data_IF_414688577114
#
_entry.id   IF_414688577114
#
_cell.length_a   1.000
_cell.length_b   1.000
_cell.length_c   1.000
_cell.angle_alpha   90.00
_cell.angle_beta   90.00
_cell.angle_gamma   90.00
#
_symmetry.space_group_name_H-M   'P 1'
#
loop_
_entity.id
_entity.type
_entity.pdbx_description
1 polymer ?
#
# COMPACT_ATOMS: atom_id res chain seq x y z
N UNK A 1 71.53 -14.76 -30.00
CA UNK A 1 69.35 -14.95 -30.05
C UNK A 1 68.83 -13.56 -30.48
N UNK A 2 69.42 -12.61 -30.22
CA UNK A 2 68.91 -11.04 -30.42
C UNK A 2 68.76 -10.69 -31.98
N UNK A 3 69.70 -10.84 -32.35
CA UNK A 3 69.52 -10.20 -34.13
C UNK A 3 68.13 -10.72 -35.05
N UNK A 4 68.13 -12.05 -34.97
CA UNK A 4 66.80 -12.64 -35.64
C UNK A 4 65.37 -11.83 -35.10
N UNK A 5 65.43 -11.33 -34.03
CA UNK A 5 63.77 -10.97 -33.35
C UNK A 5 63.95 -9.63 -34.22
N UNK A 6 65.13 -8.68 -34.17
CA UNK A 6 65.19 -7.48 -34.53
C UNK A 6 64.48 -7.54 -36.44
N UNK A 7 65.18 -8.25 -37.07
CA UNK A 7 65.19 -8.05 -38.52
C UNK A 7 63.24 -8.43 -38.35
N UNK A 8 62.83 -9.48 -37.89
CA UNK A 8 61.35 -9.49 -37.72
C UNK A 8 60.73 -8.61 -37.66
N UNK A 9 60.83 -7.95 -36.71
CA UNK A 9 60.15 -6.17 -36.34
C UNK A 9 59.98 -5.36 -37.54
N UNK A 10 61.09 -5.05 -37.83
CA UNK A 10 61.68 -4.55 -39.08
C UNK A 10 60.28 -4.53 -40.20
N UNK A 11 60.83 -5.87 -40.55
CA UNK A 11 59.82 -6.76 -41.62
C UNK A 11 58.32 -6.16 -41.28
N UNK A 12 57.81 -6.25 -40.16
CA UNK A 12 56.05 -6.02 -39.83
C UNK A 12 56.08 -4.75 -40.08
N UNK A 13 56.99 -3.75 -39.69
CA UNK A 13 56.95 -2.34 -39.61
C UNK A 13 56.74 -1.48 -40.88
N UNK A 14 57.80 -2.11 -42.03
CA UNK A 14 57.57 -2.08 -43.72
C UNK A 14 56.01 -2.50 -44.08
N UNK A 15 55.74 -3.73 -43.89
CA UNK A 15 54.43 -4.07 -44.46
C UNK A 15 53.51 -3.46 -43.72
N UNK A 16 53.62 -3.22 -42.85
CA UNK A 16 52.00 -2.39 -42.51
C UNK A 16 52.32 -0.89 -42.91
N UNK A 17 53.65 -0.11 -42.83
CA UNK A 17 53.82 0.75 -43.82
C UNK A 17 53.00 1.19 -45.12
N UNK A 18 53.39 0.28 -45.94
CA UNK A 18 53.34 -0.09 -47.50
C UNK A 18 51.65 -0.21 -47.36
N UNK A 19 51.07 -1.33 -46.73
CA UNK A 19 49.72 -1.06 -46.81
C UNK A 19 48.55 0.17 -46.14
N UNK A 20 49.62 0.84 -45.20
CA UNK A 20 48.33 2.26 -44.90
C UNK A 20 48.81 3.21 -46.38
N UNK A 21 50.54 3.12 -46.90
CA UNK A 21 50.25 3.70 -48.59
C UNK A 21 49.09 3.45 -49.58
N UNK A 22 48.96 2.33 -49.50
CA UNK A 22 48.07 1.42 -50.19
C UNK A 22 46.47 1.82 -50.31
N UNK A 23 45.87 1.79 -48.46
CA UNK A 23 45.15 2.49 -48.51
C UNK A 23 44.89 3.97 -48.45
N UNK A 24 45.55 4.89 -48.66
CA UNK A 24 45.87 6.49 -48.68
C UNK A 24 45.44 6.81 -50.01
N UNK A 25 46.63 6.33 -51.10
CA UNK A 25 46.23 5.93 -52.59
C UNK A 25 44.90 5.51 -52.96
N UNK A 26 44.32 4.45 -52.41
CA UNK A 26 43.25 4.27 -52.65
C UNK A 26 41.61 5.42 -52.54
N UNK A 27 41.74 5.51 -51.56
CA UNK A 27 40.97 6.95 -51.24
C UNK A 27 41.05 8.39 -51.43
N UNK A 28 42.51 8.39 -51.87
CA UNK A 28 42.74 9.45 -53.06
C UNK A 28 42.45 9.39 -54.59
N UNK A 29 42.12 7.91 -54.87
CA UNK A 29 41.99 7.85 -56.11
C UNK A 29 40.34 7.72 -56.07
N UNK A 30 39.47 7.12 -55.33
CA UNK A 30 38.48 7.23 -55.08
C UNK A 30 37.63 9.07 -55.01
N UNK A 31 38.50 9.69 -53.99
CA UNK A 31 38.05 10.86 -54.06
C UNK A 31 38.43 11.61 -55.40
N UNK A 32 39.46 11.67 -56.24
CA UNK A 32 39.75 11.88 -57.79
C UNK A 32 38.78 11.39 -58.94
N UNK A 33 38.08 10.34 -58.79
CA UNK A 33 37.47 9.80 -59.53
C UNK A 33 35.48 10.13 -59.11
N UNK A 34 35.93 10.64 -57.64
CA UNK A 34 34.40 11.56 -57.61
C UNK A 34 34.76 12.79 -57.85
N UNK A 35 35.53 13.47 -58.02
CA UNK A 35 35.59 15.52 -59.19
C UNK A 35 35.95 15.13 -60.26
N UNK A 36 36.08 13.74 -60.62
CA UNK A 36 35.96 13.88 -62.69
C UNK A 36 34.69 13.36 -62.77
N UNK A 37 33.95 13.61 -62.22
CA UNK A 37 32.53 13.60 -63.17
C UNK A 37 32.32 14.16 -64.22
N UNK A 38 32.05 14.23 -65.15
CA UNK A 38 31.89 14.71 -66.36
C UNK A 38 30.74 16.19 -66.37
N UNK A 39 31.14 17.34 -67.20
CA UNK A 39 30.15 18.02 -67.39
C UNK A 39 29.41 17.57 -68.23
N UNK A 40 27.77 17.65 -68.28
CA UNK A 40 27.29 17.38 -69.36
C UNK A 40 26.36 18.73 -69.08
N UNK A 41 26.18 20.09 -69.97
CA UNK A 41 25.02 20.51 -69.91
C UNK A 41 23.72 20.11 -70.46
N UNK A 42 23.06 20.55 -68.92
CA UNK A 42 21.56 19.96 -68.87
C UNK A 42 20.87 21.55 -68.12
N UNK A 43 20.07 21.90 -68.74
CA UNK A 43 19.22 23.00 -68.74
C UNK A 43 18.71 22.43 -67.22
N UNK A 44 18.27 23.46 -66.16
CA UNK A 44 17.66 23.29 -65.25
C UNK A 44 15.88 23.40 -65.24
N UNK A 45 15.75 22.38 -64.91
CA UNK A 45 13.99 21.99 -64.41
C UNK A 45 14.26 21.73 -63.14
N UNK A 46 14.10 23.05 -62.32
CA UNK A 46 13.86 23.36 -61.28
C UNK A 46 12.38 22.55 -61.13
N UNK A 47 12.31 21.18 -61.28
CA UNK A 47 11.30 20.18 -60.43
C UNK A 47 10.61 20.50 -59.18
N UNK A 48 9.90 21.83 -59.62
CA UNK A 48 8.73 21.89 -58.05
C UNK A 48 8.43 20.60 -57.90
N UNK A 49 8.94 19.92 -56.78
CA UNK A 49 8.41 19.04 -56.42
C UNK A 49 7.70 19.87 -55.21
N UNK A 50 6.42 20.00 -55.37
CA UNK A 50 5.34 20.60 -54.40
C UNK A 50 5.39 19.08 -53.62
N UNK A 51 6.28 19.32 -52.36
CA UNK A 51 6.07 17.99 -51.25
C UNK A 51 4.28 18.53 -50.89
N UNK A 52 3.43 17.52 -51.55
CA UNK A 52 2.42 17.45 -50.44
C UNK A 52 3.13 16.93 -49.21
N UNK A 53 2.83 18.16 -48.94
CA UNK A 53 2.41 17.98 -47.43
C UNK A 53 0.88 17.12 -46.95
N UNK A 54 1.84 16.31 -46.67
CA UNK A 54 0.71 14.59 -46.12
C UNK A 54 -0.01 15.14 -44.95
N UNK A 55 -1.22 15.54 -45.38
CA UNK A 55 -2.50 16.12 -44.58
C UNK A 55 -2.55 14.93 -43.36
N UNK A 56 -2.04 15.64 -42.05
CA UNK A 56 -1.99 14.62 -40.94
C UNK A 56 -3.43 14.35 -40.29
N UNK A 57 -3.91 12.99 -40.37
CA UNK A 57 -4.80 12.74 -40.04
C UNK A 57 -4.74 12.90 -38.47
N UNK A 58 -6.05 13.53 -37.54
CA UNK A 58 -6.19 13.86 -36.66
C UNK A 58 -6.98 13.19 -35.55
N UNK A 59 -7.10 12.96 -34.47
CA UNK A 59 -8.27 12.50 -33.59
C UNK A 59 -8.58 13.90 -32.43
N UNK A 60 -10.20 14.14 -32.36
CA UNK A 60 -10.19 15.59 -31.74
C UNK A 60 -11.73 15.04 -30.86
N UNK A 61 -11.38 16.26 -30.13
CA UNK A 61 -12.50 16.42 -29.04
C UNK A 61 -13.19 17.66 -28.68
N UNK A 62 -14.29 18.08 -28.46
CA UNK A 62 -15.03 18.83 -28.03
C UNK A 62 -14.87 19.45 -26.85
N UNK A 63 -13.88 20.88 -26.61
CA UNK A 63 -13.76 21.17 -24.96
C UNK A 63 -15.31 21.22 -24.30
N UNK A 64 -15.27 20.86 -23.62
CA UNK A 64 -16.45 21.41 -22.14
C UNK A 64 -16.33 21.30 -20.79
N UNK A 65 -16.97 21.86 -20.30
CA UNK A 65 -16.63 21.94 -19.03
C UNK A 65 -17.17 20.87 -17.89
N UNK A 66 -16.32 19.82 -17.41
CA UNK A 66 -16.81 18.82 -16.70
C UNK A 66 -16.45 18.56 -15.04
N UNK A 67 -16.38 17.69 -14.60
CA UNK A 67 -15.89 17.41 -13.19
C UNK A 67 -14.83 16.29 -13.73
N UNK A 68 -13.73 17.40 -12.89
CA UNK A 68 -12.25 16.77 -13.20
C UNK A 68 -11.85 15.99 -11.67
N UNK A 69 -11.46 14.25 -11.63
CA UNK A 69 -11.57 13.94 -10.72
C UNK A 69 -9.69 14.06 -10.46
N UNK A 70 -9.41 14.77 -9.05
CA UNK A 70 -8.16 14.80 -9.32
C UNK A 70 -7.86 13.62 -8.02
N UNK A 71 -6.43 13.06 -7.99
CA UNK A 71 -6.26 12.12 -7.68
C UNK A 71 -5.05 12.53 -7.31
N UNK A 72 -4.67 11.92 -5.84
CA UNK A 72 -3.66 12.05 -4.64
C UNK A 72 -3.39 10.65 -4.35
N UNK A 73 -1.67 10.59 -5.06
CA UNK A 73 -1.03 8.94 -4.49
C UNK A 73 -0.21 9.16 -3.92
N UNK A 74 -0.70 8.06 -2.64
CA UNK A 74 0.14 7.64 -1.24
C UNK A 74 0.76 6.40 -1.85
N UNK A 75 1.61 5.83 -0.76
CA UNK A 75 2.00 4.77 -0.43
C UNK A 75 1.69 4.40 1.02
N UNK A 76 0.99 3.38 1.43
CA UNK A 76 0.58 2.91 2.82
C UNK A 76 0.82 1.89 2.75
N UNK A 77 0.67 1.36 4.51
CA UNK A 77 0.75 -0.04 5.42
C UNK A 77 -0.42 -0.76 5.68
N UNK A 78 -0.77 -1.54 5.48
CA UNK A 78 -1.79 -1.95 5.73
C UNK A 78 -1.97 -2.40 7.56
N UNK A 79 -2.42 -2.31 8.65
CA UNK A 79 -2.58 -2.94 9.85
C UNK A 79 -3.73 -3.72 9.89
N UNK A 80 -3.89 -4.60 10.72
CA UNK A 80 -5.33 -5.06 11.71
C UNK A 80 -5.81 -4.29 12.23
N UNK A 81 -7.05 -4.56 12.49
CA UNK A 81 -7.91 -3.47 13.22
C UNK A 81 -7.75 -3.79 14.74
N UNK A 82 -7.36 -5.53 14.92
CA UNK A 82 -7.06 -5.65 16.04
C UNK A 82 -6.18 -6.95 15.89
N UNK A 83 -4.81 -6.51 16.72
CA UNK A 83 -3.50 -7.43 16.97
C UNK A 83 -3.29 -7.97 18.57
N UNK A 84 -3.12 -8.85 18.57
CA UNK A 84 -3.26 -8.91 19.85
C UNK A 84 -1.62 -10.43 20.08
N UNK A 85 -0.55 -10.13 20.77
CA UNK A 85 0.17 -11.08 20.79
C UNK A 85 0.00 -11.93 22.31
N UNK A 86 -0.14 -12.75 22.03
CA UNK A 86 -0.69 -14.11 22.57
C UNK A 86 0.50 -14.29 23.53
N UNK A 87 0.75 -14.91 24.76
CA UNK A 87 1.36 -15.52 25.72
C UNK A 87 1.15 -16.56 26.46
N UNK A 88 2.36 -17.54 26.22
CA UNK A 88 1.53 -19.07 26.47
C UNK A 88 1.16 -18.86 28.30
N UNK A 89 0.23 -19.74 28.08
CA UNK A 89 -0.21 -19.87 29.57
C UNK A 89 0.74 -20.20 30.39
N UNK A 90 0.94 -19.12 31.74
CA UNK A 90 2.03 -19.76 32.52
C UNK A 90 2.80 -19.49 31.84
N UNK A 91 4.22 -18.55 32.05
CA UNK A 91 5.13 -18.09 31.66
C UNK A 91 6.12 -19.47 32.27
N UNK A 92 6.88 -20.39 31.65
CA UNK A 92 7.91 -21.30 31.91
C UNK A 92 7.35 -22.58 32.51
N UNK A 93 6.13 -22.66 32.08
CA UNK A 93 5.13 -23.83 32.15
C UNK A 93 5.47 -25.23 30.86
N UNK A 94 5.58 -26.27 30.98
CA UNK A 94 5.88 -26.73 29.92
C UNK A 94 4.00 -26.94 29.46
N UNK A 95 3.75 -26.86 27.55
CA UNK A 95 2.57 -26.97 26.93
C UNK A 95 2.80 -28.49 26.86
N UNK A 96 1.30 -28.88 27.22
CA UNK A 96 0.64 -30.37 26.87
C UNK A 96 0.24 -30.39 25.09
N UNK A 97 -0.45 -29.09 24.75
CA UNK A 97 -1.05 -29.66 24.07
C UNK A 97 -0.70 -27.92 23.02
N UNK A 98 -0.84 -27.97 21.64
CA UNK A 98 -1.20 -26.52 21.02
C UNK A 98 -2.27 -27.18 19.33
N UNK A 99 -3.18 -26.75 19.61
CA UNK A 99 -4.44 -26.75 18.69
C UNK A 99 -4.30 -26.23 17.79
N UNK A 100 -3.48 -25.48 17.22
CA UNK A 100 -3.58 -24.29 16.17
C UNK A 100 -2.52 -24.23 15.26
N UNK A 101 -2.55 -23.66 14.14
CA UNK A 101 -1.53 -23.35 13.52
C UNK A 101 -1.17 -22.17 12.84
N UNK A 102 -0.52 -21.74 12.32
CA UNK A 102 -0.17 -20.87 11.39
C UNK A 102 -1.28 -20.71 10.52
N UNK A 103 -1.74 -19.23 9.81
CA UNK A 103 -3.34 -19.24 8.88
C UNK A 103 -4.31 -19.83 9.32
N UNK A 104 -4.35 -20.70 10.22
CA UNK A 104 -5.96 -20.92 10.94
C UNK A 104 -6.67 -19.89 11.33
N UNK A 105 -8.35 -20.18 11.12
CA UNK A 105 -9.07 -19.39 11.28
C UNK A 105 -9.15 -19.70 12.89
N UNK A 106 -9.49 -19.02 13.91
CA UNK A 106 -9.94 -19.53 15.29
C UNK A 106 -11.21 -18.51 15.65
N UNK A 107 -12.51 -19.27 16.50
CA UNK A 107 -13.51 -18.61 17.06
C UNK A 107 -13.26 -17.95 18.19
N UNK A 108 -13.73 -16.83 18.70
CA UNK A 108 -13.58 -16.24 20.38
C UNK A 108 -13.85 -17.61 21.07
N UNK A 109 -13.21 -17.32 22.24
CA UNK A 109 -13.03 -18.75 23.32
C UNK A 109 -12.75 -19.70 22.84
N UNK A 110 -12.17 -20.00 21.57
CA UNK A 110 -11.77 -21.05 21.33
C UNK A 110 -10.28 -21.51 21.87
N UNK A 111 -10.29 -22.72 22.59
CA UNK A 111 -9.13 -23.20 23.19
C UNK A 111 -7.87 -23.16 22.18
N UNK A 112 -6.37 -22.48 22.49
CA UNK A 112 -5.31 -22.53 21.36
C UNK A 112 -4.12 -23.35 22.09
N UNK A 113 -4.19 -23.51 23.15
CA UNK A 113 -3.02 -24.12 23.55
C UNK A 113 -3.63 -24.74 25.43
N UNK A 114 -3.16 -25.97 25.76
CA UNK A 114 -3.36 -26.02 27.48
C UNK A 114 -1.69 -26.00 27.56
N UNK A 115 -1.52 -25.86 28.91
CA UNK A 115 -0.16 -26.27 29.64
C UNK A 115 -0.24 -27.39 30.44
N UNK A 116 0.73 -27.85 31.65
CA UNK A 116 0.12 -29.04 32.12
C UNK A 116 -0.47 -28.69 33.29
N UNK A 117 -1.77 -29.51 32.89
CA UNK A 117 -2.88 -28.92 34.87
C UNK A 117 -2.81 -29.83 35.95
N UNK A 118 -1.49 -31.41 36.22
CA UNK A 118 -1.51 -31.91 36.88
C UNK A 118 -1.35 -31.31 38.50
N UNK A 119 -0.63 -30.67 38.14
CA UNK A 119 -0.63 -29.86 39.77
C UNK A 119 -1.60 -28.88 40.42
N UNK A 120 -2.45 -28.68 38.94
CA UNK A 120 -3.26 -27.32 39.26
C UNK A 120 -4.51 -28.30 39.99
N UNK A 121 -4.92 -29.56 39.18
CA UNK A 121 -5.86 -30.40 39.36
C UNK A 121 -5.92 -30.89 40.92
N UNK A 122 -4.66 -31.40 41.00
CA UNK A 122 -3.96 -31.56 42.85
C UNK A 122 -4.11 -30.63 43.60
N UNK A 123 -3.89 -28.79 43.12
CA UNK A 123 -4.11 -28.16 44.27
C UNK A 123 -5.92 -28.09 44.57
N UNK A 124 -6.74 -28.30 43.39
CA UNK A 124 -7.81 -27.93 43.36
C UNK A 124 -8.33 -28.81 44.01
N UNK A 125 -8.46 -29.90 43.73
CA UNK A 125 -9.09 -31.36 44.96
C UNK A 125 -8.44 -30.84 45.87
N UNK A 126 -7.48 -31.03 46.51
CA UNK A 126 -6.99 -30.21 48.37
C UNK A 126 -7.81 -28.69 48.62
N UNK A 127 -7.71 -28.04 47.38
CA UNK A 127 -8.97 -26.50 48.01
C UNK A 127 -10.32 -26.85 48.51
N UNK A 128 -10.46 -27.78 47.20
CA UNK A 128 -12.18 -28.40 47.80
C UNK A 128 -12.15 -29.18 48.98
N UNK A 129 -11.61 -29.91 49.48
CA UNK A 129 -11.44 -30.63 50.36
C UNK A 129 -10.97 -29.91 52.17
N UNK A 130 -9.86 -28.98 51.78
CA UNK A 130 -9.71 -27.84 52.68
C UNK A 130 -11.25 -27.08 53.24
N UNK A 131 -11.82 -26.90 51.93
CA UNK A 131 -13.17 -26.22 52.24
C UNK A 131 -14.03 -27.09 52.45
N UNK A 132 -14.24 -27.71 52.62
CA UNK A 132 -15.82 -29.16 53.25
C UNK A 132 -15.08 -29.23 54.65
N UNK A 133 -13.75 -28.91 54.69
CA UNK A 133 -13.52 -29.11 56.26
C UNK A 133 -13.74 -28.02 57.15
N UNK A 134 -13.56 -26.68 56.26
CA UNK A 134 -13.74 -25.71 56.88
C UNK A 134 -15.27 -25.56 57.45
N UNK A 135 -15.87 -25.72 56.45
CA UNK A 135 -17.38 -25.84 56.32
C UNK A 135 -18.03 -27.07 57.50
N UNK A 136 -17.64 -28.15 57.87
CA UNK A 136 -17.96 -28.42 58.86
C UNK A 136 -17.62 -27.54 59.99
N UNK A 137 -16.55 -27.02 60.56
CA UNK A 137 -16.24 -26.73 61.37
C UNK A 137 -16.64 -24.95 61.68
N UNK A 138 -17.21 -24.61 60.80
CA UNK A 138 -18.00 -23.31 60.33
C UNK A 138 -19.40 -23.82 61.10
N UNK A 139 -20.34 -25.01 60.87
CA UNK A 139 -21.07 -25.67 61.59
C UNK A 139 -20.97 -25.96 63.05
N UNK A 140 -20.04 -26.72 63.18
CA UNK A 140 -19.72 -26.82 64.73
C UNK A 140 -19.60 -25.55 65.32
N UNK A 141 -19.18 -24.84 65.27
CA UNK A 141 -19.28 -23.15 65.73
C UNK A 141 -20.67 -22.53 65.89
N UNK A 142 -21.19 -22.27 65.05
CA UNK A 142 -22.95 -22.25 64.95
C UNK A 142 -23.53 -23.07 65.84
N UNK A 143 -23.29 -24.64 65.90
CA UNK A 143 -24.02 -25.45 66.54
C UNK A 143 -23.66 -24.52 68.35
N UNK A 144 -22.18 -24.44 68.42
CA UNK A 144 -22.08 -24.03 70.01
C UNK A 144 -22.28 -22.85 70.34
N UNK A 145 -22.75 -21.93 69.43
CA UNK A 145 -23.39 -20.71 69.90
C UNK A 145 -25.18 -20.57 69.72
N UNK A 146 -25.76 -21.97 69.33
CA UNK A 146 -27.15 -22.18 69.58
C UNK A 146 -27.54 -22.40 68.33
N UNK A 147 -26.88 -21.84 67.60
CA UNK A 147 -28.28 -22.10 65.98
C UNK A 147 -27.65 -23.63 65.33
N UNK A 148 -29.17 -23.67 64.50
CA UNK A 148 -29.33 -24.92 63.80
C UNK A 148 -27.98 -25.61 63.39
N UNK A 149 -27.16 -24.94 62.68
CA UNK A 149 -25.88 -24.92 61.72
C UNK A 149 -26.32 -24.68 60.68
N UNK A 150 -27.46 -23.93 60.47
CA UNK A 150 -28.03 -23.31 59.28
C UNK A 150 -27.47 -21.91 59.11
N UNK A 151 -26.65 -21.24 57.80
CA UNK A 151 -26.56 -20.27 57.98
C UNK A 151 -27.22 -18.70 57.47
N UNK A 152 -28.99 -19.27 57.44
CA UNK A 152 -29.98 -18.33 56.76
C UNK A 152 -30.61 -17.50 58.19
N UNK A 153 -30.21 -18.04 59.79
CA UNK A 153 -31.33 -17.29 60.75
C UNK A 153 -29.86 -16.84 61.39
N UNK A 154 -28.49 -16.55 61.19
CA UNK A 154 -27.44 -16.33 61.97
C UNK A 154 -27.49 -14.84 61.56
N UNK A 155 -27.31 -13.70 62.52
CA UNK A 155 -27.05 -12.37 62.21
C UNK A 155 -25.71 -11.97 61.68
N UNK A 156 -25.41 -11.18 60.64
CA UNK A 156 -24.49 -11.02 59.43
C UNK A 156 -23.64 -10.77 59.92
N UNK A 157 -23.12 -10.48 61.44
CA UNK A 157 -22.07 -9.69 62.40
C UNK A 157 -21.37 -11.26 62.99
N UNK A 158 -22.44 -11.95 63.62
CA UNK A 158 -22.08 -13.32 64.07
C UNK A 158 -21.47 -14.21 62.75
N UNK A 159 -22.52 -14.21 61.68
CA UNK A 159 -21.68 -15.45 60.89
C UNK A 159 -20.59 -14.73 60.57
N UNK A 160 -19.64 -13.65 60.03
CA UNK A 160 -19.03 -13.51 59.31
C UNK A 160 -17.91 -13.28 60.52
N UNK A 161 -17.94 -13.23 62.05
CA UNK A 161 -17.12 -13.50 62.64
C UNK A 161 -16.82 -14.88 62.58
N UNK A 162 -17.58 -16.30 62.49
CA UNK A 162 -17.68 -17.75 62.62
C UNK A 162 -17.00 -17.96 61.36
N UNK A 163 -17.08 -17.52 60.26
CA UNK A 163 -16.96 -17.18 58.49
C UNK A 163 -15.27 -17.55 59.32
N UNK A 164 -14.93 -16.19 59.58
CA UNK A 164 -13.43 -16.26 59.89
C UNK A 164 -12.85 -17.32 60.55
N UNK A 165 -13.86 -17.30 61.71
CA UNK A 165 -12.96 -18.27 62.98
C UNK A 165 -12.63 -19.61 62.57
N UNK A 166 -14.09 -20.05 61.89
CA UNK A 166 -13.63 -21.67 61.35
C UNK A 166 -12.48 -21.79 60.16
N UNK A 167 -12.35 -20.76 59.52
CA UNK A 167 -11.34 -20.46 58.40
C UNK A 167 -12.13 -20.88 57.14
N UNK A 168 -13.27 -20.88 57.06
CA UNK A 168 -13.97 -20.95 55.87
C UNK A 168 -13.90 -19.54 55.06
N UNK A 169 -13.80 -18.70 55.57
CA UNK A 169 -13.37 -17.64 54.40
C UNK A 169 -12.30 -17.58 53.68
N UNK A 170 -11.27 -18.08 54.35
CA UNK A 170 -9.75 -18.19 53.87
C UNK A 170 -9.58 -19.51 52.55
N UNK A 171 -10.19 -21.00 53.44
CA UNK A 171 -10.99 -21.87 52.18
C UNK A 171 -11.50 -21.51 51.62
N UNK A 172 -12.49 -20.59 51.44
CA UNK A 172 -13.39 -20.38 49.94
C UNK A 172 -12.56 -19.56 49.15
N UNK A 173 -11.39 -18.47 49.70
CA UNK A 173 -10.57 -17.97 49.01
C UNK A 173 -9.66 -18.60 48.55
N UNK A 174 -9.02 -19.99 48.82
CA UNK A 174 -8.21 -20.60 48.45
C UNK A 174 -8.86 -21.42 47.31
N UNK A 175 -10.14 -22.33 47.64
CA UNK A 175 -10.60 -22.72 46.45
C UNK A 175 -10.87 -22.14 45.25
N UNK A 176 -11.21 -20.48 45.24
CA UNK A 176 -11.25 -19.39 43.80
C UNK A 176 -9.87 -19.10 43.28
N UNK A 177 -9.04 -19.06 44.07
CA UNK A 177 -7.69 -18.97 43.50
C UNK A 177 -7.10 -20.20 43.05
N UNK A 178 -7.35 -21.12 43.56
CA UNK A 178 -7.81 -23.09 42.74
C UNK A 178 -8.10 -23.49 41.52
N UNK A 179 -9.01 -22.62 41.37
CA UNK A 179 -10.10 -22.68 40.24
C UNK A 179 -9.29 -21.46 38.87
N UNK A 180 -9.01 -20.52 39.27
CA UNK A 180 -8.41 -19.52 38.58
C UNK A 180 -6.89 -19.92 38.20
N UNK A 181 -6.26 -20.85 38.52
CA UNK A 181 -5.14 -21.23 38.66
C UNK A 181 -5.00 -22.38 37.52
N UNK A 182 -5.84 -23.03 37.66
CA UNK A 182 -6.60 -24.32 36.77
C UNK A 182 -7.31 -23.52 35.53
N UNK A 183 -7.82 -22.43 35.60
CA UNK A 183 -8.34 -21.75 34.49
C UNK A 183 -7.31 -21.31 33.62
N UNK A 184 -6.34 -20.35 34.17
CA UNK A 184 -5.31 -19.56 34.10
C UNK A 184 -3.80 -20.98 32.93
N UNK A 185 -4.59 -22.06 33.22
CA UNK A 185 -3.30 -23.01 32.28
C UNK A 185 -4.22 -23.33 30.74
N UNK A 186 -5.03 -22.96 30.67
CA UNK A 186 -5.72 -22.95 29.27
C UNK A 186 -5.97 -21.34 28.34
N UNK A 187 -5.34 -21.21 27.14
CA UNK A 187 -5.37 -19.91 26.64
C UNK A 187 -6.09 -20.12 25.77
N UNK A 188 -7.13 -19.23 25.96
CA UNK A 188 -8.07 -19.02 24.76
C UNK A 188 -8.40 -17.41 24.13
N UNK A 189 -8.88 -18.28 22.66
CA UNK A 189 -9.16 -16.90 21.86
C UNK A 189 -9.50 -15.81 22.18
N UNK A 190 -8.77 -14.77 22.30
CA UNK A 190 -9.48 -13.30 23.01
C UNK A 190 -10.76 -12.50 21.85
N UNK A 191 -10.37 -12.91 20.55
CA UNK A 191 -11.53 -12.76 19.77
C UNK A 191 -11.34 -13.80 18.34
N UNK A 192 -12.07 -13.64 17.54
CA UNK A 192 -12.50 -14.27 16.34
C UNK A 192 -11.68 -14.21 15.36
N UNK A 193 -10.20 -14.87 15.04
CA UNK A 193 -9.16 -14.12 13.63
C UNK A 193 -8.41 -15.33 13.46
N UNK A 194 -7.34 -14.78 13.06
CA UNK A 194 -6.68 -15.23 12.09
C UNK A 194 -5.11 -16.15 13.08
N UNK A 195 -4.46 -17.13 13.24
CA UNK A 195 -3.33 -17.03 14.04
C UNK A 195 -1.67 -17.08 12.92
N UNK A 196 -1.09 -16.11 13.48
CA UNK A 196 -0.01 -15.53 12.85
C UNK A 196 1.11 -16.11 14.07
N UNK A 197 2.57 -16.29 13.00
CA UNK A 197 3.61 -16.46 13.92
C UNK A 197 3.85 -17.73 15.35
N UNK A 198 3.18 -18.42 15.39
CA UNK A 198 3.22 -19.63 16.46
C UNK A 198 4.59 -20.13 16.51
N UNK A 199 4.74 -19.21 17.29
CA UNK A 199 6.35 -20.08 17.81
C UNK A 199 6.25 -21.16 18.62
N UNK A 200 4.93 -21.28 19.35
CA UNK A 200 5.02 -22.64 20.70
C UNK A 200 4.34 -23.59 19.97
N UNK A 201 5.21 -24.62 20.84
CA UNK A 201 5.30 -26.66 19.88
C UNK A 201 4.97 -27.26 21.79
N UNK A 202 4.34 -28.08 21.18
CA UNK A 202 3.99 -29.08 22.52
C UNK A 202 4.92 -29.77 23.19
N UNK A 203 5.36 -29.80 24.65
CA UNK A 203 6.31 -30.40 25.27
C UNK A 203 7.46 -29.53 25.76
N UNK A 204 7.45 -28.26 24.73
CA UNK A 204 8.24 -27.35 25.21
C UNK A 204 7.41 -26.09 25.76
N UNK A 205 8.59 -25.22 26.68
CA UNK A 205 8.51 -24.48 27.40
C UNK A 205 8.77 -22.90 26.72
N UNK A 206 7.61 -22.19 26.81
CA UNK A 206 8.06 -21.20 26.20
C UNK A 206 7.33 -19.76 26.59
N UNK A 207 7.44 -18.62 26.52
CA UNK A 207 6.63 -17.12 26.60
C UNK A 207 5.93 -16.96 25.59
N UNK A 208 6.23 -16.39 24.82
CA UNK A 208 5.64 -16.41 23.67
C UNK A 208 4.60 -17.27 23.00
N UNK A 209 3.34 -17.00 22.22
CA UNK A 209 2.49 -18.32 21.45
C UNK A 209 2.26 -17.99 20.65
N UNK A 210 1.30 -16.74 20.02
CA UNK A 210 1.08 -16.66 18.73
C UNK A 210 0.86 -15.51 18.23
N UNK A 211 0.87 -14.58 17.83
CA UNK A 211 -0.17 -13.08 17.25
C UNK A 211 -1.47 -13.72 17.07
N UNK A 212 -2.51 -13.30 17.28
CA UNK A 212 -3.88 -13.62 16.72
C UNK A 212 -4.23 -12.21 16.01
N UNK A 213 -4.54 -11.86 14.74
CA UNK A 213 -4.90 -11.16 13.63
C UNK A 213 -6.38 -11.34 13.72
N UNK A 214 -7.25 -10.57 13.44
CA UNK A 214 -8.27 -9.88 12.77
C UNK A 214 -8.25 -9.73 11.47
N UNK A 215 -8.53 -10.29 10.79
CA UNK A 215 -8.42 -9.76 8.93
C UNK A 215 -9.61 -9.92 8.70
N UNK A 216 -10.65 -9.32 9.47
CA UNK A 216 -12.03 -9.06 8.45
C UNK A 216 -11.97 -7.42 7.58
N UNK A 217 -11.19 -6.42 8.68
CA UNK A 217 -11.06 -4.93 8.27
C UNK A 217 -9.48 -4.86 8.74
N UNK A 218 -8.96 -3.36 7.43
CA UNK A 218 -7.64 -3.81 7.77
C UNK A 218 -7.55 -1.87 7.77
N UNK A 219 -6.87 -1.48 8.86
CA UNK A 219 -6.78 0.38 8.78
C UNK A 219 -5.20 0.29 8.00
N UNK A 220 -5.60 1.52 6.92
CA UNK A 220 -4.26 1.66 5.40
C UNK A 220 -3.85 2.67 6.44
N UNK A 221 -2.58 2.87 6.87
CA UNK A 221 -1.83 4.03 7.24
C UNK A 221 -0.99 4.25 6.10
N UNK A 222 -1.27 5.92 6.16
CA UNK A 222 -0.08 6.17 5.09
C UNK A 222 -0.71 7.85 5.14
N UNK A 223 0.30 9.07 4.43
CA UNK A 223 0.91 10.06 4.63
C UNK A 223 0.65 10.91 3.67
N UNK A 224 -0.11 12.03 3.55
CA UNK A 224 -0.48 13.07 2.88
C UNK A 224 0.63 14.35 3.20
N UNK A 225 0.79 15.16 2.23
CA UNK A 225 1.41 16.75 1.93
C UNK A 225 0.31 17.42 2.71
N UNK A 226 0.67 18.49 3.70
CA UNK A 226 -0.45 19.50 4.02
C UNK A 226 -1.02 20.00 3.28
N UNK A 227 -0.49 20.60 1.91
CA UNK A 227 -1.35 21.16 1.00
C UNK A 227 -2.32 19.92 0.43
N UNK A 228 -2.56 18.76 0.67
CA UNK A 228 -2.97 18.01 0.08
C UNK A 228 -4.77 17.82 1.13
N UNK A 229 -4.29 18.84 2.63
CA UNK A 229 -5.13 18.05 3.47
C UNK A 229 -6.76 18.93 3.04
N UNK A 230 -6.79 20.13 2.47
CA UNK A 230 -7.86 20.36 2.21
C UNK A 230 -8.88 19.58 1.40
N UNK A 231 -8.31 18.94 0.40
CA UNK A 231 -9.27 17.97 -0.36
C UNK A 231 -9.61 16.22 0.48
N UNK A 232 -8.84 16.24 1.97
CA UNK A 232 -9.06 15.23 2.74
C UNK A 232 -9.73 14.99 3.39
N UNK A 233 -10.57 14.48 4.28
CA UNK A 233 -11.80 14.88 5.29
C UNK A 233 -12.07 13.52 5.69
N UNK A 234 -12.71 13.15 7.40
CA UNK A 234 -12.90 12.00 7.67
C UNK A 234 -14.20 11.84 6.34
N UNK A 235 -14.04 10.38 6.05
CA UNK A 235 -15.43 9.57 5.08
C UNK A 235 -14.76 9.84 3.84
N UNK A 236 -13.89 10.40 3.41
CA UNK A 236 -13.24 10.54 2.22
C UNK A 236 -13.22 9.19 1.85
N UNK A 237 -13.45 8.93 0.88
CA UNK A 237 -13.35 7.59 -0.18
C UNK A 237 -11.85 7.49 -0.87
N UNK A 238 -11.13 6.35 -0.60
CA UNK A 238 -10.23 5.86 -0.87
C UNK A 238 -10.32 4.32 -1.68
N UNK A 239 -9.16 4.75 -3.07
CA UNK A 239 -8.95 3.06 -3.33
C UNK A 239 -7.74 2.86 -3.19
N UNK A 240 -7.64 1.35 -2.39
CA UNK A 240 -6.51 0.86 -1.90
C UNK A 240 -6.21 -1.02 -3.13
N UNK A 241 -5.03 -0.52 -3.72
CA UNK A 241 -4.44 -1.74 -4.37
C UNK A 241 -3.06 -2.44 -3.59
N UNK A 242 -2.84 -3.26 -3.19
CA UNK A 242 -1.30 -3.77 -3.26
C UNK A 242 -0.51 -3.71 -4.23
N UNK A 243 0.61 -4.10 -3.73
CA UNK A 243 1.59 -3.53 -5.00
C UNK A 243 1.91 -4.94 -5.73
N UNK A 244 0.95 -6.28 -5.17
CA UNK A 244 1.64 -7.59 -5.41
C UNK A 244 0.62 -7.59 -6.10
N UNK A 245 -0.71 -6.92 -6.35
CA UNK A 245 -2.12 -7.19 -7.11
C UNK A 245 -2.59 -5.78 -7.24
N UNK A 246 -2.11 -5.66 -8.52
CA UNK A 246 -2.33 -4.39 -9.13
C UNK A 246 -4.16 -4.38 -9.47
N UNK A 247 -4.60 -5.39 -10.12
CA UNK A 247 -6.05 -5.54 -10.09
C UNK A 247 -6.87 -5.44 -9.04
N UNK A 248 -6.05 -6.23 -7.60
CA UNK A 248 -7.16 -5.66 -7.07
C UNK A 248 -7.13 -4.40 -6.62
N UNK A 249 -8.34 -3.90 -6.51
CA UNK A 249 -8.73 -2.57 -5.97
C UNK A 249 -9.93 -3.11 -5.01
N UNK A 250 -9.77 -2.09 -3.99
CA UNK A 250 -11.02 -1.86 -2.79
C UNK A 250 -11.28 -0.62 -1.88
N UNK A 251 -12.38 -0.69 -2.28
CA UNK A 251 -12.83 1.10 -1.29
C UNK A 251 -12.67 1.07 0.26
N UNK A 252 -12.11 1.87 0.62
CA UNK A 252 -12.03 2.04 1.57
C UNK A 252 -12.83 4.07 1.57
N UNK A 253 -12.75 4.27 3.40
CA UNK A 253 -12.95 5.54 4.01
C UNK A 253 -12.41 6.31 4.88
N UNK A 254 -11.43 7.07 4.54
CA UNK A 254 -11.10 7.83 5.98
C UNK A 254 -11.59 8.25 7.58
N UNK A 255 -11.23 7.49 8.10
CA UNK A 255 -11.61 6.93 9.80
C UNK A 255 -10.32 8.00 10.48
N UNK A 256 -9.51 8.34 9.81
CA UNK A 256 -8.06 9.13 11.19
C UNK A 256 -7.67 10.44 10.60
N UNK A 257 -7.32 11.27 10.85
CA UNK A 257 -6.47 12.72 10.37
C UNK A 257 -5.82 12.72 11.74
N UNK A 258 -4.31 12.43 11.90
CA UNK A 258 -3.58 12.89 12.60
C UNK A 258 -3.39 14.76 12.20
N UNK A 259 -3.91 15.35 13.87
CA UNK A 259 -3.79 16.87 13.68
C UNK A 259 -2.35 17.43 13.84
N UNK A 260 -1.62 16.61 13.88
CA UNK A 260 0.14 17.12 13.74
C UNK A 260 0.71 16.82 11.97
N UNK A 261 1.24 18.07 11.91
CA UNK A 261 1.81 17.37 10.84
C UNK A 261 3.81 17.56 10.87
N UNK A 262 4.47 16.32 10.44
CA UNK A 262 5.77 16.37 10.56
C UNK A 262 6.30 17.03 10.10
N UNK A 263 8.28 17.01 10.72
CA UNK A 263 9.38 17.11 9.99
C UNK A 263 9.30 17.81 8.44
N UNK A 264 8.41 16.77 7.82
CA UNK A 264 9.07 16.79 6.34
C UNK A 264 7.34 17.28 5.51
N UNK A 265 6.28 17.48 6.53
CA UNK A 265 5.49 18.16 6.43
C UNK A 265 4.17 17.51 5.67
N UNK A 266 4.58 16.46 6.22
CA UNK A 266 3.64 15.61 5.84
C UNK A 266 2.21 15.13 7.28
N UNK A 267 0.97 14.80 6.92
CA UNK A 267 -0.12 14.09 7.59
C UNK A 267 0.18 12.61 7.56
N UNK A 268 -0.44 12.13 8.96
CA UNK A 268 -0.55 10.73 9.18
C UNK A 268 -2.07 10.71 8.99
N UNK A 269 -2.31 10.11 7.68
CA UNK A 269 -3.99 9.30 7.50
C UNK A 269 -4.56 7.63 7.57
N UNK A 270 -5.68 7.21 8.48
CA UNK A 270 -5.82 6.09 8.18
C UNK A 270 -7.09 6.16 7.38
N UNK A 271 -7.18 5.19 6.84
CA UNK A 271 -8.57 4.58 6.06
C UNK A 271 -8.78 3.35 6.74
N UNK A 272 -10.15 2.94 6.61
CA UNK A 272 -10.45 1.56 6.89
C UNK A 272 -11.01 0.93 5.84
N UNK A 273 -10.87 -0.26 5.27
CA UNK A 273 -10.53 -1.26 3.93
C UNK A 273 -11.43 -2.41 4.77
N UNK A 274 -12.40 -2.96 3.96
CA UNK A 274 -12.91 -4.46 3.83
C UNK A 274 -12.12 -5.97 3.17
N UNK A 275 -11.66 -6.48 3.73
CA UNK A 275 -10.59 -7.85 3.21
C UNK A 275 -11.96 -8.37 2.71
N UNK A 276 -12.52 -8.29 1.61
CA UNK A 276 -13.37 -9.16 1.41
C UNK A 276 -12.86 -9.87 0.20
N UNK A 277 -11.74 -10.05 -0.50
CA UNK A 277 -11.06 -11.12 -1.11
C UNK A 277 -9.96 -11.82 -0.08
N UNK A 278 -9.66 -12.21 1.33
CA UNK A 278 -9.12 -12.92 1.73
C UNK A 278 -7.86 -12.69 1.44
N UNK A 279 -7.19 -11.85 0.77
CA UNK A 279 -6.22 -11.93 0.35
C UNK A 279 -5.04 -10.58 0.81
N UNK A 280 -5.81 -9.53 1.75
CA UNK A 280 -5.17 -8.87 2.69
C UNK A 280 -4.21 -9.49 3.65
N UNK A 281 -2.82 -9.22 4.05
CA UNK A 281 -2.12 -9.46 4.93
C UNK A 281 -1.81 -8.60 5.54
N UNK A 282 -1.68 -8.17 7.45
CA UNK A 282 -1.35 -7.36 8.36
C UNK A 282 0.46 -7.41 7.46
N UNK A 283 0.71 -5.40 7.66
CA UNK A 283 1.95 -5.44 7.20
C UNK A 283 2.10 -5.12 5.86
N UNK A 284 1.51 -5.56 4.72
CA UNK A 284 0.78 -5.45 3.36
C UNK A 284 1.86 -4.05 3.31
N UNK A 285 2.54 -3.63 2.00
CA UNK A 285 2.38 -2.29 1.48
C UNK A 285 1.12 -2.06 0.03
N UNK A 286 0.67 -0.82 -0.21
CA UNK A 286 -0.39 -0.65 -0.55
C UNK A 286 -0.21 0.46 -1.26
N UNK A 287 -0.60 0.40 -2.59
CA UNK A 287 -0.95 2.36 -3.00
C UNK A 287 -2.66 2.72 -2.56
N UNK A 288 -2.44 3.49 -2.40
CA UNK A 288 -3.69 4.51 -1.71
C UNK A 288 -3.99 5.46 -2.83
N UNK A 289 -5.04 5.96 -3.29
CA UNK A 289 -5.98 6.68 -4.21
C UNK A 289 -6.95 7.73 -3.68
N UNK A 290 -6.61 8.56 -3.20
CA UNK A 290 -7.56 9.84 -2.50
C UNK A 290 -8.44 10.36 -3.88
N UNK A 291 -9.72 9.79 -4.26
CA UNK A 291 -10.41 10.71 -5.29
C UNK A 291 -10.97 11.81 -5.29
N UNK A 292 -10.89 13.06 -5.61
CA UNK A 292 -11.48 14.22 -5.35
C UNK A 292 -12.26 15.19 -6.57
N UNK A 293 -13.19 15.05 -6.51
CA UNK A 293 -13.94 15.77 -7.47
C UNK A 293 -13.72 17.59 -7.54
N UNK A 294 -13.31 17.99 -8.71
CA UNK A 294 -13.23 18.86 -8.85
C UNK A 294 -14.62 19.46 -10.02
N UNK A 295 -15.52 20.37 -10.08
CA UNK A 295 -16.27 20.56 -10.89
C UNK A 295 -15.92 22.32 -12.25
N UNK A 296 -16.16 22.26 -13.32
CA UNK A 296 -16.28 23.23 -14.10
C UNK A 296 -15.15 23.25 -15.01
N UNK A 297 -14.16 22.20 -14.90
CA UNK A 297 -12.74 22.16 -15.60
C UNK A 297 -12.58 22.01 -16.94
N UNK A 298 -11.84 22.44 -17.82
CA UNK A 298 -11.21 21.79 -18.89
C UNK A 298 -10.84 20.72 -19.03
N UNK A 299 -11.23 19.17 -19.20
CA UNK A 299 -10.59 18.37 -18.78
C UNK A 299 -10.35 17.62 -20.87
N UNK A 300 -8.75 17.49 -21.04
CA UNK A 300 -8.05 16.74 -21.86
C UNK A 300 -7.14 15.97 -21.18
N UNK A 301 -7.15 14.67 -22.39
CA UNK A 301 -6.11 13.37 -22.41
C UNK A 301 -4.87 13.73 -22.16
N UNK A 302 -4.06 13.29 -21.34
CA UNK A 302 -2.47 13.83 -21.62
C UNK A 302 -2.06 13.56 -22.65
N UNK A 303 -2.63 12.91 -23.49
CA UNK A 303 -1.80 13.01 -24.92
C UNK A 303 -2.22 13.96 -25.79
N UNK A 304 -3.15 15.00 -25.17
CA UNK A 304 -3.54 15.77 -25.99
C UNK A 304 -2.67 16.61 -25.41
N UNK A 305 -1.41 17.38 -24.71
CA UNK A 305 -1.34 17.75 -24.53
C UNK A 305 0.43 17.91 -24.75
N UNK A 306 0.84 18.72 -25.39
CA UNK A 306 2.41 18.50 -25.88
C UNK A 306 3.44 19.78 -25.05
N UNK A 307 4.44 19.35 -24.77
CA UNK A 307 5.43 20.54 -24.07
C UNK A 307 5.97 21.13 -25.52
N UNK A 308 5.99 22.20 -25.72
CA UNK A 308 7.03 22.88 -26.52
C UNK A 308 7.65 24.54 -25.69
N UNK A 309 8.88 24.40 -25.90
CA UNK A 309 9.76 25.77 -25.69
C UNK A 309 9.32 26.11 -24.08
N UNK A 310 9.51 24.75 -22.91
CA UNK A 310 8.63 24.45 -21.78
C UNK A 310 7.47 24.93 -21.32
N UNK A 311 6.81 25.17 -22.34
CA UNK A 311 5.29 25.55 -22.31
C UNK A 311 4.42 24.13 -22.76
N UNK A 312 3.24 23.88 -22.03
CA UNK A 312 2.50 23.17 -21.97
C UNK A 312 1.38 23.74 -23.11
N UNK A 313 1.38 22.94 -24.04
CA UNK A 313 0.82 23.22 -25.83
C UNK A 313 -0.67 22.52 -25.97
N UNK A 314 -1.75 22.81 -26.34
CA UNK A 314 -2.66 21.72 -26.74
C UNK A 314 -3.32 22.41 -28.21
N UNK A 315 -3.35 21.66 -29.54
CA UNK A 315 -3.54 22.20 -30.43
C UNK A 315 -5.18 22.34 -30.74
N UNK A 316 -5.57 23.67 -31.26
CA UNK A 316 -7.12 23.70 -31.30
C UNK A 316 -7.25 23.44 -32.86
N UNK A 317 -8.38 22.95 -33.11
CA UNK A 317 -8.79 22.56 -34.66
C UNK A 317 -9.49 24.03 -34.95
N UNK A 318 -9.06 24.47 -36.57
CA UNK A 318 -10.17 25.71 -36.53
C UNK A 318 -10.98 24.70 -37.63
N UNK A 319 -12.20 25.54 -37.73
CA UNK A 319 -13.21 24.53 -38.82
C UNK A 319 -13.11 25.17 -40.10
N UNK A 320 -12.65 26.50 -40.18
CA UNK A 320 -13.16 26.83 -41.46
C UNK A 320 -11.46 27.36 -42.14
N UNK A 321 -10.73 26.91 -41.47
CA UNK A 321 -9.09 26.91 -42.02
C UNK A 321 -8.75 25.53 -42.57
N UNK A 322 -9.44 24.82 -41.46
CA UNK A 322 -8.78 22.85 -41.63
C UNK A 322 -7.72 22.82 -40.71
N UNK A 323 -7.19 23.95 -39.73
CA UNK A 323 -5.72 23.98 -39.36
C UNK A 323 -5.54 23.99 -38.10
N UNK A 324 -4.66 23.16 -37.59
CA UNK A 324 -4.10 22.67 -36.08
C UNK A 324 -3.68 24.36 -35.52
N UNK A 325 -4.08 24.79 -34.59
CA UNK A 325 -3.58 26.26 -33.99
C UNK A 325 -2.85 26.06 -32.63
N UNK A 326 -1.81 26.14 -32.82
CA UNK A 326 -1.03 25.93 -31.57
C UNK A 326 -2.12 27.24 -29.82
N UNK A 327 -2.19 26.57 -29.49
CA UNK A 327 -2.59 27.02 -28.11
C UNK A 327 -1.80 26.90 -26.80
N UNK A 328 -1.50 28.01 -26.27
CA UNK A 328 -0.90 27.37 -24.52
C UNK A 328 -1.58 27.40 -23.81
N UNK A 329 -1.60 26.66 -22.72
CA UNK A 329 -2.27 26.09 -21.83
C UNK A 329 -1.35 26.35 -20.21
N UNK A 330 -2.26 26.08 -18.87
CA UNK A 330 -1.70 25.89 -17.74
C UNK A 330 -2.53 24.69 -17.59
N UNK A 331 -1.41 23.75 -16.44
CA UNK A 331 -2.27 22.54 -16.22
C UNK A 331 -2.70 22.80 -14.90
N UNK A 332 -3.51 23.08 -14.04
CA UNK A 332 -4.29 23.13 -12.72
C UNK A 332 -4.20 21.76 -12.36
N UNK A 333 -4.30 20.85 -12.75
CA UNK A 333 -4.49 19.98 -12.27
C UNK A 333 -4.19 18.53 -12.48
N UNK A 334 -3.56 17.27 -12.44
CA UNK A 334 -2.85 16.23 -12.99
C UNK A 334 -3.65 15.13 -12.70
N UNK A 335 -4.25 13.87 -12.90
CA UNK A 335 -4.64 12.31 -12.52
C UNK A 335 -3.80 11.57 -13.68
N UNK A 336 -4.33 10.27 -13.65
CA UNK A 336 -3.60 9.08 -14.01
C UNK A 336 -3.57 9.25 -15.71
N UNK A 337 -4.78 9.81 -16.12
CA UNK A 337 -5.02 9.74 -17.54
C UNK A 337 -5.12 11.29 -18.08
N UNK A 338 -5.91 12.02 -17.31
CA UNK A 338 -5.86 13.50 -17.97
C UNK A 338 -5.68 14.82 -17.35
N UNK A 339 -5.28 15.80 -17.79
CA UNK A 339 -5.44 17.50 -17.44
C UNK A 339 -6.15 17.86 -17.61
N UNK A 340 -6.02 19.06 -16.01
CA UNK A 340 -7.51 19.92 -16.13
C UNK A 340 -6.56 21.12 -16.57
N UNK A 341 -6.90 21.54 -17.31
CA UNK A 341 -6.23 23.07 -18.38
C UNK A 341 -6.61 24.18 -18.03
N UNK A 342 -6.09 25.18 -18.46
CA UNK A 342 -6.71 26.96 -18.46
C UNK A 342 -6.03 27.35 -19.51
N UNK A 343 -6.39 28.26 -19.97
CA UNK A 343 -5.62 29.44 -20.91
C UNK A 343 -4.28 29.53 -20.16
N UNK A 344 -3.19 29.96 -20.91
CA UNK A 344 -1.82 30.51 -20.36
C UNK A 344 -1.96 32.11 -20.46
N UNK A 345 -2.14 32.81 -18.93
CA UNK A 345 -2.06 34.57 -18.62
C UNK A 345 -0.67 34.42 -19.43
N UNK A 346 0.70 34.19 -19.12
CA UNK A 346 1.76 34.59 -19.97
C UNK A 346 2.04 34.69 -21.40
N UNK A 347 1.15 34.09 -21.87
CA UNK A 347 1.28 33.94 -23.06
C UNK A 347 0.06 34.81 -24.26
N UNK A 348 -0.85 35.12 -23.05
CA UNK A 348 -2.35 35.82 -23.23
C UNK A 348 -2.71 35.13 -24.30
N UNK A 349 -2.72 33.58 -23.54
CA UNK A 349 -4.16 32.44 -24.88
C UNK A 349 -5.66 32.16 -23.78
N UNK A 350 -6.12 31.91 -24.22
CA UNK A 350 -7.64 31.37 -23.52
C UNK A 350 -8.02 30.01 -24.11
N UNK A 351 -8.72 29.28 -23.73
CA UNK A 351 -9.26 27.83 -24.09
C UNK A 351 -10.90 28.62 -23.87
N UNK A 352 -11.91 28.09 -24.44
CA UNK A 352 -13.67 28.07 -24.24
C UNK A 352 -13.76 27.13 -24.60
N UNK A 353 -15.50 27.12 -24.03
CA UNK A 353 -16.06 26.25 -24.19
C UNK A 353 -16.61 25.98 -25.34
N UNK A 354 -16.16 24.81 -26.55
CA UNK A 354 -16.62 24.32 -27.75
C UNK A 354 -15.81 24.67 -28.57
N UNK A 355 -14.39 24.97 -27.85
CA UNK A 355 -13.10 24.67 -29.02
C UNK A 355 -12.75 23.00 -29.26
N UNK A 356 -12.37 23.02 -30.32
CA UNK A 356 -12.04 21.25 -30.78
C UNK A 356 -10.32 21.10 -30.19
N UNK A 357 -10.81 20.12 -29.53
CA UNK A 357 -8.91 20.26 -29.02
C UNK A 357 -8.45 18.77 -30.28
N UNK A 358 -7.17 18.68 -30.42
CA UNK A 358 -6.86 17.61 -30.61
C UNK A 358 -6.24 16.70 -29.73
N UNK A 359 -6.46 15.55 -29.90
CA UNK A 359 -6.21 14.58 -28.77
C UNK A 359 -5.59 13.30 -29.11
N UNK A 360 -5.16 13.22 -30.77
CA UNK A 360 -3.82 12.19 -31.12
C UNK A 360 -3.33 12.67 -32.52
N UNK A 361 -2.18 12.67 -32.76
CA UNK A 361 -1.50 12.86 -34.29
C UNK A 361 -0.90 13.98 -34.07
N UNK A 362 -1.06 14.75 -32.81
CA UNK A 362 -0.35 16.03 -32.62
C UNK A 362 1.47 15.82 -32.38
N UNK A 363 2.01 15.19 -32.20
CA UNK A 363 3.50 15.21 -31.69
C UNK A 363 4.40 15.70 -32.92
N UNK A 364 4.18 15.47 -34.04
CA UNK A 364 4.72 16.35 -35.10
C UNK A 364 4.04 17.36 -35.66
N UNK A 365 2.64 17.81 -35.04
CA UNK A 365 2.11 19.05 -35.38
C UNK A 365 3.01 20.42 -35.39
N UNK A 366 2.98 21.34 -36.37
CA UNK A 366 3.85 22.59 -36.22
C UNK A 366 2.45 23.24 -36.06
N UNK A 367 2.43 24.98 -35.69
CA UNK A 367 1.67 25.77 -36.00
C UNK A 367 1.07 26.00 -37.29
N UNK A 368 -0.33 26.18 -37.20
CA UNK A 368 -0.89 26.40 -38.69
C UNK A 368 -1.06 25.33 -39.62
N UNK A 369 -0.81 24.05 -38.93
CA UNK A 369 -0.43 22.88 -39.96
C UNK A 369 -1.83 22.50 -40.39
N UNK A 370 -2.19 22.40 -41.86
CA UNK A 370 -3.00 21.75 -42.19
C UNK A 370 -3.53 20.43 -41.76
N UNK A 371 -4.84 19.73 -41.37
CA UNK A 371 -4.83 18.97 -40.22
C UNK A 371 -6.57 18.18 -41.19
N UNK A 372 -6.32 16.83 -41.20
CA UNK A 372 -7.80 16.23 -41.14
C UNK A 372 -8.25 14.99 -40.06
N UNK A 373 -9.62 15.60 -39.88
CA UNK A 373 -10.50 14.76 -38.36
C UNK A 373 -10.38 13.45 -38.97
N UNK A 374 -10.81 12.43 -38.48
CA UNK A 374 -10.67 11.33 -38.14
C UNK A 374 -12.38 10.90 -38.11
#
# INVERSE_FOLDING_TARGET
MLKKKFIKMFKKKVVVSVIVLAVIAGLAYIVYSFAKGDGADGKDEVSNLEREEAVVEVDTMVLRRQTFQKQVLCNGKLRAMRRAELMCPKAGEILQSVNVRNGQLVAEGMTLAVADTRERKDALEKAKHDLEKAKVELQDKLIGLGYDGNTDNVPADVLKRVEVTSGYYSARFALRSAEQALHDCTLKAPFSGRIADLVARPHQRGDKFCTLIDDSFFDVEFKILEAELVSVRMGTVVKVSPFVDKELSLTGAVTEINPSVDDKGLVSVKARVKNTSSRLLDGMNVRVIIENSVSGMFVVPKEAVVERDGYNVVFVYNRETHRAVWTYVDILYSNLTSFAITGCERKNTTVKEGDIVITSGNLNLADDTEVKVK
#
